data_IF_998717717612
#
_entry.id   IF_998717717612
#
_cell.length_a   1.000
_cell.length_b   1.000
_cell.length_c   1.000
_cell.angle_alpha   90.00
_cell.angle_beta   90.00
_cell.angle_gamma   90.00
#
_symmetry.space_group_name_H-M   'P 1'
#
loop_
_entity.id
_entity.type
_entity.pdbx_description
1 polymer ?
2 non-polymer ?
3 non-polymer ?
4 non-polymer ?
5 non-polymer ?
6 water ?
#
# COMPACT_ATOMS: atom_id res chain seq x y z
N UNK A 3 -22.98 32.45 2.50
CA UNK A 3 -22.73 33.86 2.26
C UNK A 3 -22.14 34.11 0.89
N UNK A 4 -22.03 35.39 0.51
CA UNK A 4 -21.49 35.73 -0.80
C UNK A 4 -20.02 35.34 -0.91
N UNK A 5 -19.27 35.43 0.19
CA UNK A 5 -17.85 35.06 0.17
C UNK A 5 -17.66 33.55 0.15
N UNK A 6 -18.53 32.81 0.85
CA UNK A 6 -18.50 31.35 0.79
C UNK A 6 -18.67 30.85 -0.64
N UNK A 7 -19.56 31.49 -1.40
CA UNK A 7 -19.75 31.11 -2.80
C UNK A 7 -18.48 31.30 -3.62
N UNK A 8 -17.77 32.41 -3.39
CA UNK A 8 -16.58 32.71 -4.19
C UNK A 8 -15.45 31.71 -3.93
N UNK A 9 -15.20 31.38 -2.67
CA UNK A 9 -14.09 30.45 -2.38
C UNK A 9 -14.43 29.04 -2.83
N UNK A 10 -15.72 28.69 -2.89
CA UNK A 10 -16.10 27.39 -3.45
C UNK A 10 -15.99 27.41 -4.98
N UNK A 11 -16.27 28.54 -5.63
CA UNK A 11 -16.01 28.66 -7.06
C UNK A 11 -14.52 28.72 -7.38
N UNK A 12 -13.68 28.86 -6.36
CA UNK A 12 -12.24 28.66 -6.53
C UNK A 12 -11.84 27.22 -6.25
N UNK A 13 -12.28 26.69 -5.10
CA UNK A 13 -11.92 25.33 -4.68
C UNK A 13 -12.41 24.30 -5.71
N UNK A 14 -13.69 24.33 -6.06
CA UNK A 14 -14.17 23.39 -7.07
C UNK A 14 -13.86 23.85 -8.47
N UNK A 15 -12.99 24.84 -8.65
CA UNK A 15 -12.61 25.24 -9.98
C UNK A 15 -11.56 24.29 -10.51
N UNK A 16 -11.58 24.09 -11.83
CA UNK A 16 -10.58 23.24 -12.45
C UNK A 16 -9.18 23.77 -12.18
N UNK A 17 -9.01 25.10 -12.10
CA UNK A 17 -7.66 25.65 -12.01
C UNK A 17 -7.02 25.38 -10.64
N UNK A 18 -7.77 25.56 -9.54
CA UNK A 18 -7.19 25.35 -8.21
C UNK A 18 -6.76 23.91 -8.03
N UNK A 19 -7.60 22.97 -8.45
CA UNK A 19 -7.24 21.57 -8.41
C UNK A 19 -6.02 21.29 -9.28
N UNK A 20 -5.94 21.92 -10.46
CA UNK A 20 -4.75 21.74 -11.31
C UNK A 20 -3.49 22.32 -10.65
N UNK A 21 -3.62 23.41 -9.92
CA UNK A 21 -2.47 23.98 -9.20
C UNK A 21 -1.96 23.04 -8.12
N UNK A 22 -2.86 22.45 -7.33
CA UNK A 22 -2.39 21.51 -6.32
C UNK A 22 -1.75 20.30 -7.01
N UNK A 23 -2.22 19.96 -8.22
CA UNK A 23 -1.57 18.91 -9.01
C UNK A 23 -0.14 19.31 -9.38
N UNK A 24 0.05 20.55 -9.82
CA UNK A 24 1.38 21.00 -10.20
C UNK A 24 2.32 20.99 -9.00
N UNK A 25 1.84 21.47 -7.85
CA UNK A 25 2.65 21.41 -6.64
C UNK A 25 3.00 19.97 -6.30
N UNK A 26 2.06 19.05 -6.48
CA UNK A 26 2.34 17.64 -6.22
C UNK A 26 3.47 17.14 -7.12
N UNK A 27 3.43 17.47 -8.41
CA UNK A 27 4.44 16.93 -9.33
C UNK A 27 5.81 17.53 -9.03
N UNK A 28 5.88 18.85 -8.86
CA UNK A 28 7.14 19.47 -8.49
C UNK A 28 7.69 18.82 -7.23
N UNK A 29 6.84 18.66 -6.23
CA UNK A 29 7.25 18.06 -4.97
C UNK A 29 7.75 16.63 -5.19
N UNK A 30 7.07 15.87 -6.03
CA UNK A 30 7.48 14.49 -6.24
C UNK A 30 8.84 14.39 -6.89
N UNK A 31 9.09 15.23 -7.90
CA UNK A 31 10.42 15.33 -8.48
C UNK A 31 11.44 15.69 -7.39
N UNK A 32 11.09 16.65 -6.53
CA UNK A 32 11.98 17.04 -5.43
C UNK A 32 12.37 15.83 -4.58
N UNK A 33 11.39 14.99 -4.26
CA UNK A 33 11.67 13.79 -3.49
C UNK A 33 12.55 12.83 -4.28
N UNK A 34 12.38 12.82 -5.60
CA UNK A 34 13.28 12.02 -6.42
C UNK A 34 14.71 12.52 -6.35
N UNK A 35 14.89 13.83 -6.31
CA UNK A 35 16.20 14.45 -6.28
C UNK A 35 16.86 14.33 -4.92
N UNK A 36 16.06 14.36 -3.84
CA UNK A 36 16.60 14.34 -2.48
C UNK A 36 17.32 13.06 -2.11
N UNK A 37 17.16 12.01 -2.91
CA UNK A 37 17.93 10.78 -2.69
C UNK A 37 19.38 10.93 -3.12
N UNK A 38 19.63 11.82 -4.09
CA UNK A 38 20.96 12.05 -4.63
C UNK A 38 21.77 12.82 -3.60
N UNK A 39 22.67 12.12 -2.91
CA UNK A 39 23.39 12.74 -1.79
C UNK A 39 24.24 13.91 -2.25
N UNK A 40 24.83 13.82 -3.45
CA UNK A 40 25.57 14.97 -3.99
C UNK A 40 24.63 16.11 -4.34
N UNK A 41 23.50 15.79 -4.99
CA UNK A 41 22.49 16.81 -5.25
C UNK A 41 22.01 17.45 -3.95
N UNK A 42 21.88 16.65 -2.89
CA UNK A 42 21.46 17.20 -1.60
C UNK A 42 22.51 18.13 -1.02
N UNK A 43 23.78 17.72 -1.06
CA UNK A 43 24.86 18.64 -0.66
C UNK A 43 24.76 19.95 -1.45
N UNK A 44 24.38 19.87 -2.72
CA UNK A 44 24.30 21.06 -3.57
C UNK A 44 23.09 21.95 -3.26
N UNK A 45 21.92 21.36 -3.03
CA UNK A 45 20.69 22.15 -2.99
C UNK A 45 19.79 21.79 -1.82
N UNK A 46 20.36 21.42 -0.67
CA UNK A 46 19.55 21.13 0.49
C UNK A 46 18.68 22.29 0.90
N UNK A 47 19.27 23.49 0.94
CA UNK A 47 18.50 24.66 1.37
C UNK A 47 17.37 24.97 0.39
N UNK A 48 17.66 24.94 -0.92
CA UNK A 48 16.64 25.24 -1.90
C UNK A 48 15.50 24.24 -1.83
N UNK A 49 15.82 22.94 -1.82
CA UNK A 49 14.77 21.94 -1.79
C UNK A 49 13.99 21.98 -0.48
N UNK A 50 14.67 22.06 0.67
CA UNK A 50 13.96 22.03 1.94
C UNK A 50 13.06 23.26 2.10
N UNK A 51 13.57 24.43 1.72
CA UNK A 51 12.72 25.62 1.68
C UNK A 51 11.52 25.36 0.78
N UNK A 52 11.74 24.71 -0.36
CA UNK A 52 10.65 24.37 -1.25
C UNK A 52 9.65 23.44 -0.57
N UNK A 53 10.17 22.47 0.18
CA UNK A 53 9.34 21.53 0.90
C UNK A 53 8.41 22.27 1.85
N UNK A 54 8.98 23.19 2.61
CA UNK A 54 8.19 23.92 3.57
C UNK A 54 7.10 24.74 2.87
N UNK A 55 7.43 25.39 1.75
CA UNK A 55 6.41 26.17 1.08
C UNK A 55 5.30 25.26 0.56
N UNK A 56 5.66 24.13 -0.06
CA UNK A 56 4.62 23.29 -0.66
C UNK A 56 3.75 22.66 0.42
N UNK A 57 4.34 22.29 1.56
CA UNK A 57 3.53 21.69 2.62
C UNK A 57 2.61 22.71 3.26
N UNK A 58 3.07 23.96 3.44
CA UNK A 58 2.14 24.95 3.98
C UNK A 58 0.99 25.18 3.01
N UNK A 59 1.28 25.28 1.70
CA UNK A 59 0.21 25.45 0.74
C UNK A 59 -0.77 24.29 0.86
N UNK A 60 -0.24 23.07 0.97
CA UNK A 60 -1.08 21.89 1.09
C UNK A 60 -1.97 21.94 2.32
N UNK A 61 -1.41 22.38 3.45
CA UNK A 61 -2.19 22.44 4.68
C UNK A 61 -3.32 23.44 4.57
N UNK A 62 -3.03 24.65 4.06
CA UNK A 62 -4.12 25.60 3.94
C UNK A 62 -5.13 25.13 2.91
N UNK A 63 -4.69 24.38 1.88
CA UNK A 63 -5.64 23.83 0.91
C UNK A 63 -6.56 22.80 1.55
N UNK A 64 -6.02 21.94 2.39
CA UNK A 64 -6.87 20.97 3.08
C UNK A 64 -7.83 21.69 4.01
N UNK A 65 -7.37 22.79 4.61
CA UNK A 65 -8.26 23.56 5.49
C UNK A 65 -9.46 24.12 4.71
N UNK A 66 -9.19 24.78 3.58
CA UNK A 66 -10.29 25.34 2.78
C UNK A 66 -11.23 24.24 2.28
N UNK A 67 -10.66 23.10 1.85
CA UNK A 67 -11.50 22.00 1.40
C UNK A 67 -12.38 21.49 2.53
N UNK A 68 -11.86 21.43 3.75
CA UNK A 68 -12.69 21.04 4.90
C UNK A 68 -13.80 22.05 5.10
N UNK A 69 -13.50 23.33 4.87
CA UNK A 69 -14.54 24.35 5.03
C UNK A 69 -15.70 24.11 4.08
N UNK A 70 -15.42 23.94 2.78
CA UNK A 70 -16.52 23.95 1.81
C UNK A 70 -17.55 22.88 2.15
N UNK A 71 -17.11 21.65 2.41
CA UNK A 71 -18.04 20.53 2.66
C UNK A 71 -17.49 19.67 3.79
N UNK A 72 -17.86 20.02 5.02
CA UNK A 72 -17.29 19.38 6.21
C UNK A 72 -17.70 17.92 6.32
N UNK A 73 -19.01 17.68 6.44
CA UNK A 73 -19.50 16.30 6.53
C UNK A 73 -19.05 15.50 5.32
N UNK A 74 -19.11 16.11 4.14
CA UNK A 74 -18.69 15.43 2.93
C UNK A 74 -17.21 15.09 2.97
N UNK A 75 -16.42 15.88 3.71
CA UNK A 75 -14.97 15.66 3.72
C UNK A 75 -14.60 14.40 4.47
N UNK A 76 -15.23 14.16 5.63
CA UNK A 76 -14.80 13.05 6.48
C UNK A 76 -15.55 11.76 6.17
N UNK A 77 -16.55 11.81 5.29
CA UNK A 77 -17.16 10.60 4.74
C UNK A 77 -16.72 10.29 3.33
N UNK A 78 -15.91 11.16 2.69
CA UNK A 78 -15.34 10.87 1.37
C UNK A 78 -13.96 10.24 1.56
N UNK A 79 -13.68 9.10 0.94
CA UNK A 79 -12.43 8.39 1.24
C UNK A 79 -11.21 9.04 0.60
N UNK A 80 -11.38 9.71 -0.54
CA UNK A 80 -10.25 10.34 -1.20
C UNK A 80 -9.76 11.54 -0.39
N UNK A 81 -10.68 12.40 0.03
CA UNK A 81 -10.29 13.49 0.90
C UNK A 81 -9.85 12.99 2.25
N UNK A 82 -10.46 11.91 2.75
CA UNK A 82 -9.97 11.32 4.00
C UNK A 82 -8.50 11.00 3.88
N UNK A 83 -8.13 10.35 2.77
CA UNK A 83 -6.74 9.99 2.50
C UNK A 83 -5.87 11.24 2.36
N UNK A 84 -6.38 12.29 1.71
CA UNK A 84 -5.59 13.51 1.54
C UNK A 84 -5.31 14.16 2.89
N UNK A 85 -6.35 14.26 3.72
CA UNK A 85 -6.22 14.71 5.09
C UNK A 85 -5.17 13.91 5.82
N UNK A 86 -5.24 12.58 5.72
CA UNK A 86 -4.36 11.73 6.52
C UNK A 86 -2.92 11.83 6.05
N UNK A 87 -2.66 11.88 4.74
CA UNK A 87 -1.28 11.98 4.29
C UNK A 87 -0.68 13.35 4.62
N UNK A 88 -1.46 14.42 4.49
CA UNK A 88 -0.89 15.73 4.82
C UNK A 88 -0.65 15.83 6.33
N UNK A 89 -1.55 15.27 7.14
CA UNK A 89 -1.32 15.25 8.58
C UNK A 89 -0.07 14.47 8.92
N UNK A 90 0.12 13.31 8.28
CA UNK A 90 1.34 12.53 8.48
C UNK A 90 2.57 13.38 8.17
N UNK A 91 2.54 14.08 7.04
CA UNK A 91 3.70 14.90 6.64
C UNK A 91 3.71 16.28 7.33
N UNK A 92 2.89 16.49 8.35
CA UNK A 92 2.84 17.78 9.04
C UNK A 92 3.67 17.86 10.32
N UNK A 93 4.12 16.74 10.88
CA UNK A 93 4.74 16.74 12.21
C UNK A 93 6.17 17.30 12.17
N UNK A 94 6.70 17.82 13.29
CA UNK A 94 8.08 18.34 13.29
C UNK A 94 9.08 17.28 12.90
N UNK A 95 10.13 17.72 12.20
CA UNK A 95 11.19 16.83 11.74
C UNK A 95 11.90 16.14 12.91
N UNK A 100 11.57 8.74 12.83
CA UNK A 100 12.51 8.54 11.74
C UNK A 100 11.80 7.99 10.51
N UNK A 101 11.01 6.93 10.72
CA UNK A 101 10.24 6.30 9.66
C UNK A 101 9.19 7.24 9.09
N UNK A 102 8.96 8.38 9.74
CA UNK A 102 7.95 9.32 9.25
C UNK A 102 8.28 9.86 7.86
N UNK A 103 9.57 10.02 7.53
CA UNK A 103 9.92 10.52 6.20
C UNK A 103 9.51 9.53 5.13
N UNK A 104 9.71 8.24 5.42
CA UNK A 104 9.35 7.18 4.51
C UNK A 104 7.85 7.24 4.19
N UNK A 105 7.02 7.43 5.20
CA UNK A 105 5.59 7.63 4.94
C UNK A 105 5.33 8.90 4.16
N UNK A 106 5.95 10.03 4.57
CA UNK A 106 5.83 11.28 3.82
C UNK A 106 5.98 11.05 2.33
N UNK A 107 6.71 10.00 1.94
CA UNK A 107 6.80 9.72 0.52
C UNK A 107 5.44 9.36 -0.07
N UNK A 108 4.47 8.99 0.77
CA UNK A 108 3.16 8.61 0.24
C UNK A 108 2.32 9.80 -0.23
N UNK A 109 2.75 11.03 0.08
CA UNK A 109 2.03 12.21 -0.41
C UNK A 109 1.81 12.18 -1.90
N UNK A 110 2.57 11.37 -2.63
CA UNK A 110 2.49 11.36 -4.08
C UNK A 110 1.26 10.62 -4.57
N UNK A 111 0.67 9.77 -3.74
CA UNK A 111 -0.61 9.18 -4.10
C UNK A 111 -1.71 10.24 -4.17
N UNK A 112 -1.46 11.43 -3.63
CA UNK A 112 -2.38 12.52 -3.85
C UNK A 112 -2.53 12.85 -5.33
N UNK A 113 -1.56 12.46 -6.14
CA UNK A 113 -1.72 12.58 -7.58
C UNK A 113 -2.78 11.62 -8.09
N UNK A 114 -2.90 10.45 -7.49
CA UNK A 114 -4.04 9.58 -7.78
C UNK A 114 -5.33 10.27 -7.36
N UNK A 115 -5.33 10.86 -6.16
CA UNK A 115 -6.54 11.46 -5.60
C UNK A 115 -7.06 12.61 -6.47
N UNK A 116 -6.15 13.45 -6.98
CA UNK A 116 -6.56 14.61 -7.74
C UNK A 116 -7.02 14.30 -9.16
N UNK A 117 -6.50 13.25 -9.80
CA UNK A 117 -6.67 13.02 -11.22
C UNK A 117 -7.90 12.11 -11.44
N UNK A 118 -8.94 12.59 -12.15
CA UNK A 118 -10.17 11.78 -12.30
C UNK A 118 -10.00 10.41 -12.93
N UNK A 119 -9.14 10.26 -13.94
CA UNK A 119 -8.93 8.93 -14.52
C UNK A 119 -8.28 8.00 -13.51
N UNK A 120 -7.36 8.56 -12.71
CA UNK A 120 -6.75 7.81 -11.62
C UNK A 120 -7.78 7.40 -10.57
N UNK A 121 -8.71 8.31 -10.23
CA UNK A 121 -9.81 7.96 -9.33
C UNK A 121 -10.64 6.81 -9.92
N UNK A 122 -10.99 6.91 -11.21
CA UNK A 122 -11.83 5.92 -11.85
C UNK A 122 -11.21 4.55 -11.73
N UNK A 123 -9.90 4.47 -12.01
CA UNK A 123 -9.21 3.18 -12.04
C UNK A 123 -8.97 2.63 -10.64
N UNK A 124 -8.63 3.47 -9.66
CA UNK A 124 -8.45 2.97 -8.30
C UNK A 124 -9.77 2.45 -7.74
N UNK A 125 -10.87 3.19 -7.97
CA UNK A 125 -12.17 2.72 -7.48
C UNK A 125 -12.59 1.46 -8.20
N UNK A 126 -12.18 1.28 -9.47
CA UNK A 126 -12.38 0.00 -10.15
C UNK A 126 -11.66 -1.13 -9.44
N UNK A 127 -10.37 -0.92 -9.12
CA UNK A 127 -9.58 -1.97 -8.47
C UNK A 127 -10.12 -2.30 -7.09
N UNK A 128 -10.59 -1.29 -6.34
CA UNK A 128 -11.20 -1.55 -5.04
C UNK A 128 -12.55 -2.25 -5.21
N UNK A 129 -13.34 -1.85 -6.22
CA UNK A 129 -14.65 -2.48 -6.44
C UNK A 129 -14.52 -3.95 -6.78
N UNK A 130 -13.34 -4.38 -7.24
CA UNK A 130 -13.08 -5.82 -7.43
C UNK A 130 -12.98 -6.60 -6.11
N UNK A 131 -12.68 -5.94 -4.99
CA UNK A 131 -12.23 -6.66 -3.79
C UNK A 131 -13.38 -7.34 -3.06
N UNK A 132 -14.56 -6.66 -2.76
CA UNK A 132 -15.63 -7.34 -2.02
C UNK A 132 -15.94 -8.77 -2.44
N UNK A 133 -16.03 -8.99 -3.76
CA UNK A 133 -16.39 -10.31 -4.26
C UNK A 133 -15.45 -11.41 -3.82
N UNK A 134 -14.18 -11.09 -3.57
CA UNK A 134 -13.21 -12.13 -3.21
C UNK A 134 -12.89 -12.15 -1.73
N UNK A 135 -13.75 -11.54 -0.89
CA UNK A 135 -13.59 -11.65 0.55
C UNK A 135 -13.71 -13.10 1.01
N UNK A 136 -14.63 -13.85 0.40
CA UNK A 136 -14.83 -15.24 0.79
C UNK A 136 -13.55 -16.05 0.62
N UNK A 137 -12.89 -15.91 -0.51
CA UNK A 137 -11.68 -16.68 -0.79
C UNK A 137 -10.50 -16.16 0.02
N UNK A 138 -10.43 -14.85 0.27
CA UNK A 138 -9.36 -14.30 1.12
C UNK A 138 -9.46 -14.87 2.54
N UNK A 139 -10.70 -15.03 3.03
CA UNK A 139 -10.89 -15.62 4.36
C UNK A 139 -10.57 -17.11 4.36
N UNK A 140 -11.03 -17.83 3.34
CA UNK A 140 -10.64 -19.22 3.18
C UNK A 140 -9.14 -19.39 3.16
N UNK A 141 -8.44 -18.61 2.33
CA UNK A 141 -7.00 -18.70 2.23
C UNK A 141 -6.30 -18.32 3.53
N UNK A 142 -6.82 -17.31 4.23
CA UNK A 142 -6.22 -16.93 5.51
C UNK A 142 -6.35 -18.07 6.51
N UNK A 143 -7.52 -18.68 6.57
CA UNK A 143 -7.69 -19.82 7.47
C UNK A 143 -6.75 -20.95 7.08
N UNK A 144 -6.63 -21.20 5.78
CA UNK A 144 -5.77 -22.25 5.28
C UNK A 144 -4.32 -22.01 5.67
N UNK A 145 -3.86 -20.77 5.47
CA UNK A 145 -2.49 -20.41 5.80
C UNK A 145 -2.25 -20.56 7.29
N UNK A 146 -3.21 -20.13 8.11
CA UNK A 146 -3.07 -20.28 9.56
C UNK A 146 -2.90 -21.75 9.93
N UNK A 147 -3.74 -22.63 9.36
CA UNK A 147 -3.74 -24.04 9.75
C UNK A 147 -2.43 -24.71 9.34
N UNK A 148 -2.04 -24.54 8.07
CA UNK A 148 -0.81 -25.15 7.64
C UNK A 148 0.41 -24.52 8.31
N UNK A 149 0.35 -23.23 8.65
CA UNK A 149 1.44 -22.58 9.37
C UNK A 149 1.65 -23.19 10.74
N UNK A 150 0.56 -23.43 11.47
CA UNK A 150 0.73 -24.08 12.77
C UNK A 150 1.32 -25.47 12.59
N UNK A 151 0.82 -26.24 11.62
CA UNK A 151 1.36 -27.59 11.40
C UNK A 151 2.84 -27.54 11.03
N UNK A 152 3.22 -26.63 10.12
CA UNK A 152 4.62 -26.57 9.68
C UNK A 152 5.52 -26.11 10.81
N UNK A 153 5.05 -25.16 11.62
CA UNK A 153 5.83 -24.77 12.78
C UNK A 153 6.09 -25.96 13.69
N UNK A 154 5.04 -26.71 14.02
CA UNK A 154 5.24 -27.79 14.98
C UNK A 154 6.03 -28.95 14.37
N UNK A 155 6.02 -29.09 13.04
CA UNK A 155 6.72 -30.19 12.36
C UNK A 155 8.20 -29.87 12.11
N UNK A 156 8.50 -28.71 11.48
CA UNK A 156 9.87 -28.36 11.12
C UNK A 156 10.44 -27.22 11.94
N UNK A 157 9.67 -26.61 12.82
CA UNK A 157 10.18 -25.47 13.55
C UNK A 157 11.39 -25.74 14.42
N UNK A 158 11.60 -26.96 14.90
CA UNK A 158 12.73 -27.17 15.81
C UNK A 158 14.04 -27.33 15.05
N UNK A 159 14.11 -28.34 14.18
CA UNK A 159 15.30 -28.58 13.38
C UNK A 159 15.49 -27.56 12.29
N UNK A 160 14.47 -26.76 11.99
CA UNK A 160 14.56 -25.63 11.07
C UNK A 160 14.01 -24.38 11.71
N UNK A 161 14.72 -23.82 12.70
CA UNK A 161 14.25 -22.58 13.32
C UNK A 161 14.27 -21.39 12.40
N UNK A 162 15.19 -21.31 11.45
CA UNK A 162 15.23 -20.11 10.61
C UNK A 162 13.92 -19.90 9.84
N UNK A 163 13.22 -20.97 9.47
CA UNK A 163 12.15 -20.90 8.48
C UNK A 163 10.77 -21.21 9.05
N UNK A 164 10.70 -22.15 9.97
CA UNK A 164 9.45 -22.56 10.56
C UNK A 164 9.51 -22.47 12.07
N UNK A 165 10.47 -21.72 12.61
CA UNK A 165 10.72 -21.78 14.04
C UNK A 165 9.55 -21.31 14.88
N UNK A 166 8.96 -20.17 14.51
CA UNK A 166 7.81 -19.61 15.19
C UNK A 166 6.59 -19.65 14.26
N UNK A 167 5.50 -18.98 14.66
CA UNK A 167 4.34 -18.92 13.76
C UNK A 167 4.58 -17.92 12.63
N UNK A 168 5.29 -16.82 12.90
CA UNK A 168 5.54 -15.83 11.86
C UNK A 168 6.45 -16.37 10.78
N UNK A 169 7.57 -16.96 11.17
CA UNK A 169 8.53 -17.45 10.18
C UNK A 169 7.88 -18.51 9.31
N UNK A 170 6.97 -19.30 9.88
CA UNK A 170 6.23 -20.28 9.09
C UNK A 170 5.26 -19.61 8.12
N UNK A 171 4.52 -18.59 8.59
CA UNK A 171 3.66 -17.82 7.70
C UNK A 171 4.44 -17.32 6.50
N UNK A 172 5.61 -16.75 6.77
CA UNK A 172 6.47 -16.18 5.73
C UNK A 172 6.96 -17.24 4.76
N UNK A 173 7.47 -18.36 5.29
CA UNK A 173 7.94 -19.43 4.41
C UNK A 173 6.79 -20.04 3.62
N UNK A 174 5.58 -20.03 4.17
CA UNK A 174 4.44 -20.51 3.41
C UNK A 174 3.99 -19.50 2.36
N UNK A 175 4.04 -18.22 2.66
CA UNK A 175 3.76 -17.23 1.63
C UNK A 175 4.80 -17.31 0.54
N UNK A 176 6.06 -17.53 0.93
CA UNK A 176 7.17 -17.65 -0.05
C UNK A 176 6.94 -18.89 -0.92
N UNK A 177 6.55 -19.99 -0.31
CA UNK A 177 6.30 -21.21 -1.06
C UNK A 177 5.10 -21.01 -1.98
N UNK A 178 4.10 -20.24 -1.53
CA UNK A 178 2.96 -20.02 -2.39
C UNK A 178 3.35 -19.19 -3.60
N UNK A 179 4.08 -18.10 -3.40
CA UNK A 179 4.56 -17.36 -4.56
C UNK A 179 5.42 -18.23 -5.48
N UNK A 180 5.93 -19.35 -4.98
CA UNK A 180 6.74 -20.27 -5.74
C UNK A 180 8.24 -20.09 -5.60
N UNK A 181 8.69 -19.10 -4.82
CA UNK A 181 10.07 -18.64 -4.92
C UNK A 181 10.97 -19.58 -4.15
N UNK A 182 11.83 -20.32 -4.84
CA UNK A 182 12.73 -21.28 -4.20
C UNK A 182 11.97 -22.26 -3.34
N UNK A 183 10.85 -22.72 -3.84
CA UNK A 183 10.04 -23.56 -3.00
C UNK A 183 10.73 -24.88 -2.75
N UNK A 184 11.52 -25.39 -3.70
CA UNK A 184 12.13 -26.74 -3.58
C UNK A 184 13.60 -26.62 -3.27
N UNK A 185 14.38 -26.20 -4.26
CA UNK A 185 15.83 -26.13 -4.01
C UNK A 185 16.14 -25.34 -2.75
N UNK A 186 15.27 -24.39 -2.39
CA UNK A 186 15.42 -23.53 -1.24
C UNK A 186 14.80 -24.01 0.07
N UNK A 187 13.65 -24.69 0.01
CA UNK A 187 12.96 -25.12 1.23
C UNK A 187 12.78 -26.62 1.26
N UNK A 188 11.96 -27.14 0.35
CA UNK A 188 11.50 -28.51 0.54
C UNK A 188 12.65 -29.51 0.43
N UNK A 189 13.57 -29.27 -0.50
CA UNK A 189 14.70 -30.22 -0.68
C UNK A 189 15.64 -30.11 0.52
N UNK A 190 16.08 -28.93 1.06
CA UNK A 190 16.91 -28.93 2.27
C UNK A 190 16.21 -29.61 3.41
N UNK A 191 14.89 -29.44 3.49
CA UNK A 191 14.14 -30.10 4.55
C UNK A 191 14.27 -31.60 4.42
N UNK A 192 14.16 -32.11 3.19
CA UNK A 192 14.13 -33.55 2.99
C UNK A 192 15.47 -34.22 3.33
N UNK A 193 16.58 -33.46 3.43
CA UNK A 193 17.82 -34.01 3.96
C UNK A 193 17.67 -34.53 5.39
N UNK A 194 16.68 -34.02 6.14
CA UNK A 194 16.38 -34.46 7.49
C UNK A 194 14.99 -35.10 7.58
N UNK A 195 13.97 -34.47 7.00
CA UNK A 195 12.63 -35.04 7.04
C UNK A 195 12.30 -35.48 5.62
N UNK A 196 12.46 -36.79 5.30
CA UNK A 196 12.32 -37.25 3.91
C UNK A 196 10.91 -37.27 3.38
N UNK A 197 9.88 -37.28 4.23
CA UNK A 197 8.54 -37.18 3.70
C UNK A 197 7.96 -35.81 3.99
N UNK A 198 8.81 -34.77 3.93
CA UNK A 198 8.34 -33.39 4.04
C UNK A 198 7.46 -33.00 2.85
N UNK A 199 7.68 -33.60 1.69
CA UNK A 199 6.91 -33.25 0.51
C UNK A 199 5.43 -33.63 0.62
N UNK A 200 5.10 -34.57 1.49
CA UNK A 200 3.68 -34.83 1.79
C UNK A 200 3.01 -33.58 2.31
N UNK A 201 3.77 -32.72 3.00
CA UNK A 201 3.22 -31.48 3.50
C UNK A 201 3.18 -30.41 2.43
N UNK A 202 4.13 -30.37 1.52
CA UNK A 202 4.21 -29.22 0.64
C UNK A 202 3.52 -29.42 -0.71
N UNK A 203 3.70 -30.59 -1.35
CA UNK A 203 3.02 -30.83 -2.61
C UNK A 203 1.50 -30.68 -2.50
N UNK A 204 0.84 -31.29 -1.51
CA UNK A 204 -0.58 -30.93 -1.33
C UNK A 204 -0.77 -29.45 -1.07
N UNK A 205 0.13 -28.84 -0.28
CA UNK A 205 -0.02 -27.42 0.02
C UNK A 205 0.06 -26.60 -1.26
N UNK A 206 1.06 -26.90 -2.10
CA UNK A 206 1.18 -26.25 -3.40
C UNK A 206 -0.10 -26.44 -4.19
N UNK A 207 -0.59 -27.69 -4.25
CA UNK A 207 -1.74 -27.98 -5.09
C UNK A 207 -2.94 -27.14 -4.69
N UNK A 208 -3.24 -27.12 -3.39
CA UNK A 208 -4.42 -26.40 -2.92
C UNK A 208 -4.28 -24.90 -3.18
N UNK A 209 -3.13 -24.34 -2.84
CA UNK A 209 -2.89 -22.91 -2.99
C UNK A 209 -3.11 -22.49 -4.45
N UNK A 210 -2.45 -23.20 -5.39
CA UNK A 210 -2.56 -22.82 -6.79
C UNK A 210 -3.97 -22.98 -7.30
N UNK A 211 -4.60 -24.11 -6.99
CA UNK A 211 -5.97 -24.32 -7.43
C UNK A 211 -6.88 -23.22 -6.90
N UNK A 212 -6.72 -22.85 -5.63
CA UNK A 212 -7.46 -21.72 -5.07
C UNK A 212 -7.04 -20.40 -5.75
N UNK A 213 -5.74 -20.16 -5.90
CA UNK A 213 -5.29 -18.92 -6.52
C UNK A 213 -5.80 -18.80 -7.95
N UNK A 214 -5.90 -19.91 -8.67
CA UNK A 214 -6.42 -19.89 -10.04
C UNK A 214 -7.91 -19.60 -10.04
N UNK A 215 -8.66 -20.18 -9.09
CA UNK A 215 -10.08 -19.89 -9.00
C UNK A 215 -10.34 -18.44 -8.65
N UNK A 216 -9.51 -17.86 -7.77
CA UNK A 216 -9.67 -16.46 -7.41
C UNK A 216 -9.57 -15.58 -8.64
N UNK A 217 -8.59 -15.86 -9.50
CA UNK A 217 -8.45 -15.15 -10.77
C UNK A 217 -9.67 -15.37 -11.67
N UNK A 218 -10.15 -16.62 -11.76
CA UNK A 218 -11.33 -16.88 -12.57
C UNK A 218 -12.52 -16.10 -12.02
N UNK A 219 -12.73 -16.16 -10.72
CA UNK A 219 -13.90 -15.53 -10.12
C UNK A 219 -13.91 -14.03 -10.37
N UNK A 220 -12.73 -13.42 -10.49
CA UNK A 220 -12.66 -11.99 -10.76
C UNK A 220 -13.33 -11.69 -12.09
N UNK A 221 -13.06 -12.51 -13.10
CA UNK A 221 -13.55 -12.25 -14.44
C UNK A 221 -15.08 -12.24 -14.49
N UNK A 222 -15.71 -13.31 -13.99
CA UNK A 222 -17.12 -13.53 -14.27
C UNK A 222 -17.97 -12.34 -13.83
N UNK A 223 -17.52 -11.61 -12.80
CA UNK A 223 -18.31 -10.49 -12.29
C UNK A 223 -18.50 -9.40 -13.32
N UNK A 224 -17.73 -9.40 -14.42
CA UNK A 224 -17.98 -8.53 -15.56
C UNK A 224 -19.42 -8.71 -16.12
X LIG B 1 -0.06 -19.18 -10.12
X LIG B 1 -1.51 -19.02 -9.55
X LIG B 1 -2.52 -18.79 -10.70
X LIG B 1 -1.88 -19.16 -12.08
X LIG B 1 -0.96 -20.40 -11.94
X LIG B 1 -0.30 -20.63 -13.28
X LIG B 1 0.91 -19.08 -9.11
X LIG B 1 -1.83 -20.15 -8.81
X LIG B 1 -3.03 -17.50 -10.67
X LIG B 1 -2.87 -19.42 -13.03
X LIG B 1 0.05 -20.31 -10.93
X LIG B 1 0.09 -19.42 -13.81
X LIG B 1 1.22 -15.71 -6.55
X LIG B 1 0.09 -16.73 -6.36
X LIG B 1 0.58 -18.12 -6.87
X LIG B 1 0.80 -17.87 -8.36
X LIG B 1 2.02 -16.93 -8.43
X LIG B 1 2.65 -16.77 -9.80
X LIG B 1 0.72 -14.48 -6.18
X LIG B 1 -0.20 -16.72 -5.01
X LIG B 1 -0.34 -19.13 -6.66
X LIG B 1 1.62 -15.65 -7.94
X LIG B 1 3.53 -17.81 -9.98
X LIG B 1 1.20 -13.94 -4.95
X LIG B 1 0.21 -12.88 -4.60
X LIG B 1 -0.84 -13.24 -3.61
X LIG B 1 -2.17 -13.14 -4.28
X LIG B 1 -2.73 -11.76 -4.16
X LIG B 1 -4.09 -11.69 -4.81
X LIG B 1 -4.75 -10.36 -4.57
X LIG B 1 -5.31 -10.32 -3.17
X LIG B 1 -4.76 -9.18 -2.32
X LIG B 1 -5.54 -7.90 -2.53
X LIG B 1 -4.62 -6.74 -2.79
X LIG B 1 -4.61 -5.69 -1.71
X LIG C 1 11.70 -43.59 11.24
X LIG C 1 11.00 -44.79 11.97
X LIG C 1 12.05 -45.86 12.38
X LIG C 1 12.92 -46.25 11.16
X LIG C 1 13.57 -44.96 10.61
X LIG C 1 13.46 -44.89 9.08
X LIG C 1 11.30 -42.32 11.79
X LIG C 1 10.29 -44.33 13.06
X LIG C 1 11.48 -46.94 13.01
X LIG C 1 13.90 -47.17 11.50
X LIG C 1 13.10 -43.75 11.24
X LIG C 1 12.58 -45.84 8.62
X LIG C 1 9.59 -38.60 10.82
X LIG C 1 8.92 -39.78 10.07
X LIG C 1 9.41 -41.17 10.68
X LIG C 1 10.96 -41.23 10.90
X LIG C 1 11.37 -39.86 11.54
X LIG C 1 12.82 -39.72 11.94
X LIG C 1 9.26 -37.33 10.36
X LIG C 1 7.54 -39.70 10.21
X LIG C 1 8.99 -42.20 9.89
X LIG C 1 11.00 -38.76 10.74
X LIG C 1 13.17 -38.37 11.74
X LIG C 1 9.02 -37.13 8.97
X LIG C 1 7.91 -36.08 8.92
X LIG C 1 7.95 -35.07 7.81
X LIG C 1 6.60 -34.37 7.74
X LIG C 1 5.52 -35.24 7.15
X LIG C 1 4.37 -34.43 6.59
X LIG C 1 3.07 -35.22 6.44
X LIG C 1 1.90 -34.27 6.70
X LIG C 1 0.60 -34.55 5.97
X LIG C 1 -0.28 -33.30 5.95
X LIG C 1 -1.25 -33.31 4.79
X LIG C 1 -2.11 -32.09 4.70
X LIG D 1 -4.00 8.32 -20.53
X LIG D 1 -5.48 7.95 -20.33
X LIG D 1 -5.93 7.09 -22.81
X LIG D 1 -6.64 5.74 -22.94
X LIG D 1 -8.13 5.75 -22.57
X LIG D 1 -8.60 7.21 -22.34
X LIG D 1 -10.11 7.07 -22.16
X LIG D 1 -10.49 5.97 -23.18
X LIG D 1 -9.15 5.36 -23.69
X LIG D 1 -8.31 4.87 -21.31
X LIG D 1 -5.55 6.53 -19.74
X LIG D 1 -3.18 8.28 -19.25
X LIG D 1 -3.92 8.89 -18.07
X LIG D 1 -5.05 9.78 -18.56
X LIG D 1 -6.11 8.99 -19.35
X LIG D 1 -7.13 9.95 -20.03
X LIG D 1 -8.31 9.22 -20.68
X LIG D 1 -7.79 7.88 -21.24
X LIG D 1 -6.32 8.02 -21.64
X LIG D 1 -9.24 3.94 -24.29
X LIG D 1 -9.81 3.91 -25.70
X LIG D 1 -9.97 2.95 -23.37
X LIG D 1 -11.48 2.90 -23.52
X LIG D 1 -12.07 2.62 -22.15
X LIG D 1 -13.07 3.41 -21.73
X LIG D 1 -11.63 1.70 -21.45
X LIG D 1 -3.03 9.64 -17.21
X LIG D 1 -8.88 10.06 -21.71
X LIG D 1 -6.50 5.31 -24.32
X LIG D 1 -13.64 4.55 -22.45
X LIG D 1 -14.74 5.23 -21.67
X LIG D 1 -15.97 4.35 -21.43
X LIG E 1 9.44 -40.54 -1.63
X LIG E 1 10.55 -41.22 -3.84
X LIG E 1 9.83 -40.14 -3.04
X LIG E 1 10.66 -38.70 -3.13
X LIG E 1 11.79 -38.26 -2.32
X LIG E 1 12.79 -37.41 -3.13
X LIG E 1 14.22 -37.57 -2.68
X LIG E 1 14.92 -38.67 -3.36
X LIG E 1 15.00 -36.36 -2.96
X LIG E 1 14.31 -37.85 -1.23
X LIG E 1 8.50 -39.67 -3.87
X LIG E 1 7.38 -40.47 -4.25
X LIG E 1 6.57 -39.72 -5.31
X LIG E 1 5.55 -40.68 -5.98
X LIG E 1 4.19 -40.21 -6.06
X LIG E 1 3.48 -39.98 -7.33
X LIG E 1 4.03 -40.28 -8.39
X LIG E 1 2.10 -39.38 -7.40
X LIG E 1 1.71 -39.73 -8.83
X LIG E 1 0.27 -39.38 -9.12
X LIG E 1 0.19 -37.87 -9.10
X LIG E 1 -1.22 -37.43 -8.73
X LIG E 1 -1.12 -36.19 -7.87
X LIG E 1 -2.23 -35.26 -8.30
X LIG E 1 -3.56 -35.75 -7.78
X LIG E 1 -4.66 -35.41 -8.78
X LIG E 1 -4.49 -33.99 -9.32
X LIG E 1 -4.74 -32.91 -8.27
X LIG E 1 -6.20 -32.77 -7.80
X LIG E 1 -6.70 -31.34 -7.93
X LIG E 1 6.00 -38.50 -4.76
X LIG E 1 6.17 -37.28 -5.54
X LIG E 1 7.27 -37.01 -5.97
X LIG E 1 5.01 -36.36 -5.89
X LIG E 1 5.47 -35.29 -6.85
X LIG E 1 4.29 -34.46 -7.36
X LIG E 1 3.27 -35.38 -8.00
X LIG E 1 2.43 -34.65 -9.06
X LIG E 1 2.61 -35.32 -10.43
X LIG E 1 1.60 -34.80 -11.44
X LIG E 1 0.19 -34.86 -10.87
X LIG E 1 -0.87 -34.76 -11.96
X LIG E 1 -0.75 -33.47 -12.76
X LIG E 1 -1.88 -32.48 -12.43
X LIG E 1 -1.31 -31.09 -12.28
X LIG E 1 -0.02 -31.19 -11.49
X LIG F 1 24.88 11.01 -4.49
X LIG F 1 25.35 8.59 -5.47
X LIG F 1 25.59 10.10 -5.48
X LIG F 1 27.19 10.37 -5.38
X LIG F 1 27.85 10.29 -4.11
X LIG F 1 29.37 10.18 -4.28
X LIG F 1 30.05 10.37 -2.98
X LIG F 1 29.33 9.66 -1.91
X LIG F 1 31.42 9.85 -3.05
X LIG F 1 30.08 11.82 -2.67
X LIG F 1 25.14 10.59 -6.94
X LIG F 1 23.76 10.83 -7.15
X LIG F 1 23.33 9.90 -8.25
X LIG F 1 24.44 8.92 -8.61
X LIG F 1 23.91 7.83 -9.38
X LIG F 1 24.12 7.68 -10.82
X LIG F 1 25.26 7.71 -11.27
X LIG F 1 22.90 7.46 -11.71
X LIG F 1 21.91 6.46 -11.12
X LIG F 1 20.52 7.01 -10.76
X LIG F 1 19.49 6.90 -11.89
X LIG F 1 18.06 7.09 -11.41
X LIG F 1 17.05 6.99 -12.55
X LIG F 1 15.65 7.47 -12.13
X LIG F 1 14.61 7.41 -13.25
X LIG F 1 13.25 7.89 -12.73
X LIG F 1 12.20 8.08 -13.82
X LIG F 1 10.78 7.95 -13.26
X LIG F 1 9.71 7.82 -14.33
X LIG F 1 8.34 7.99 -13.71
X LIG F 1 22.11 9.27 -7.83
X LIG F 1 21.12 9.60 -8.85
X LIG F 1 21.51 9.75 -9.99
X LIG F 1 19.66 9.81 -8.57
X LIG F 1 19.08 10.54 -9.79
X LIG F 1 17.75 11.24 -9.52
X LIG F 1 16.74 11.07 -10.66
X LIG F 1 15.37 11.65 -10.33
X LIG F 1 14.37 11.53 -11.48
X LIG F 1 12.95 12.02 -11.16
X LIG F 1 11.92 11.58 -12.22
X LIG F 1 10.52 12.17 -11.97
X LIG F 1 9.39 11.38 -12.60
X LIG F 1 8.01 12.06 -12.43
X LIG F 1 7.49 12.13 -10.98
X LIG F 1 5.97 12.25 -10.85
X LIG G 1 -18.43 3.73 -7.74
X LIG G 1 -17.30 1.54 -8.61
X LIG G 1 -17.99 2.31 -7.51
X LIG G 1 -19.23 1.45 -6.94
X LIG G 1 -19.68 1.67 -5.60
X LIG G 1 -21.20 1.53 -5.51
X LIG G 1 -21.86 2.84 -5.63
X LIG G 1 -21.74 3.36 -7.01
X LIG G 1 -23.28 2.69 -5.29
X LIG G 1 -21.22 3.80 -4.71
X LIG G 1 -17.06 2.26 -6.19
X LIG G 1 -16.22 1.13 -5.99
X LIG G 1 -15.74 1.07 -4.55
X LIG G 1 -15.56 2.51 -4.10
X LIG G 1 -14.25 2.56 -3.53
X LIG G 1 -13.56 3.82 -3.37
X LIG G 1 -14.22 4.85 -3.37
X LIG G 1 -12.06 3.83 -3.23
X LIG G 1 -11.60 5.11 -2.53
X LIG G 1 -10.23 4.87 -1.92
X LIG G 1 -9.74 6.06 -1.11
X LIG G 1 -8.27 5.89 -0.75
X LIG G 1 -7.38 5.78 -1.99
X LIG G 1 -6.18 6.70 -1.79
X LIG G 1 -5.00 6.35 -2.69
X LIG G 1 -4.65 4.86 -2.59
X LIG G 1 -3.55 4.47 -3.57
X LIG G 1 -3.53 2.98 -3.91
X LIG G 1 -2.69 2.65 -5.14
X LIG G 1 -3.16 1.38 -5.84
X LIG G 1 -16.66 0.35 -3.72
X LIG G 1 -16.06 -0.13 -2.46
X LIG G 1 -15.31 0.61 -1.83
X LIG G 1 -16.34 -1.50 -1.88
X LIG G 1 -15.58 -1.61 -0.55
X LIG G 1 -14.20 -2.23 -0.74
X LIG G 1 -13.25 -2.10 0.46
X LIG G 1 -11.95 -2.86 0.16
X LIG G 1 -10.75 -2.48 1.03
X LIG G 1 -9.47 -2.29 0.21
X LIG G 1 -8.26 -3.03 0.81
X LIG G 1 -7.12 -2.09 1.19
X LIG G 1 -5.73 -2.56 0.69
X LIG G 1 -4.99 -3.49 1.66
X LIG G 1 -3.53 -3.74 1.22
X LIG G 1 -2.89 -4.99 1.80
X LIG H 1 10.75 -4.17 24.53
X LIG H 1 12.72 -3.54 22.91
X LIG H 1 11.28 -3.34 23.38
X LIG H 1 11.09 -1.77 23.73
X LIG H 1 12.18 -0.94 24.13
X LIG H 1 11.63 0.45 24.51
X LIG H 1 12.71 1.35 24.91
X LIG H 1 13.59 1.67 23.77
X LIG H 1 12.12 2.60 25.42
X LIG H 1 13.52 0.73 25.97
X LIG H 1 10.27 -3.48 22.12
X LIG H 1 10.27 -4.57 21.19
X LIG H 1 9.73 -4.06 19.84
X LIG H 1 8.22 -4.25 19.73
X LIG H 1 7.84 -4.69 18.42
X LIG H 1 7.37 -3.80 17.35
X LIG H 1 7.94 -2.73 17.17
X LIG H 1 6.21 -4.20 16.44
X LIG H 1 6.57 -4.02 14.95
X LIG H 1 5.43 -3.56 14.02
X LIG H 1 4.58 -4.67 13.39
X LIG H 1 3.85 -4.16 12.11
X LIG H 1 2.79 -5.13 11.56
X LIG H 1 2.12 -4.66 10.24
X LIG H 1 1.00 -5.58 9.75
X LIG H 1 0.91 -5.67 8.21
X LIG H 1 0.43 -7.06 7.74
X LIG H 1 0.98 -7.47 6.35
X LIG H 1 0.22 -8.66 5.76
X LIG H 1 -0.46 -8.30 4.45
X LIG H 1 10.00 -2.65 19.75
X LIG H 1 11.06 -2.29 18.81
X LIG H 1 11.85 -3.13 18.43
X LIG H 1 11.15 -0.85 18.32
X LIG H 1 9.93 -0.49 17.48
X LIG H 1 10.18 0.73 16.58
X LIG H 1 9.04 0.99 15.60
X LIG H 1 8.56 -0.28 14.89
X LIG H 1 9.44 -0.78 13.74
X LIG H 1 8.95 -0.36 12.35
X LIG H 1 7.46 -0.61 12.13
X LIG H 1 6.97 0.04 10.83
X LIG H 1 5.46 -0.15 10.60
X LIG H 1 4.91 0.62 9.38
X LIG H 1 3.42 0.34 9.15
X LIG H 1 2.92 0.83 7.81
X LIG I 1 -22.32 -2.64 1.73
X LIG I 1 -24.54 -3.06 0.39
X LIG I 1 -23.27 -3.59 1.03
X LIG I 1 -23.66 -4.75 2.09
X LIG I 1 -23.65 -4.52 3.50
X LIG I 1 -23.79 -5.85 4.23
X LIG I 1 -23.56 -5.71 5.68
X LIG I 1 -24.64 -4.92 6.28
X LIG I 1 -23.52 -7.04 6.30
X LIG I 1 -22.26 -5.05 5.91
X LIG I 1 -22.49 -4.45 -0.10
X LIG I 1 -21.14 -4.16 -0.47
X LIG I 1 -20.26 -4.77 0.63
X LIG I 1 -20.55 -6.28 0.77
X LIG I 1 -20.03 -6.75 2.02
X LIG I 1 -20.83 -7.49 2.98
X LIG I 1 -21.96 -7.87 2.70
X LIG I 1 -20.24 -7.77 4.35
X LIG I 1 -19.27 -6.66 4.72
X LIG I 1 -18.51 -6.97 6.00
X LIG I 1 -17.08 -7.41 5.72
X LIG I 1 -16.08 -6.61 6.54
X LIG I 1 -14.71 -7.30 6.57
X LIG I 1 -13.61 -6.46 7.22
X LIG I 1 -12.40 -7.33 7.55
X LIG I 1 -11.29 -6.50 8.21
X LIG I 1 -11.88 -5.57 9.26
X LIG I 1 -10.82 -4.72 9.94
X LIG I 1 -11.43 -3.88 11.08
X LIG I 1 -10.33 -3.33 11.97
X LIG I 1 -18.87 -4.50 0.41
X LIG I 1 -18.36 -3.50 1.33
X LIG I 1 -19.07 -2.56 1.67
X LIG I 1 -16.97 -3.62 1.90
X LIG I 1 -16.82 -4.97 2.58
X LIG I 1 -15.64 -4.94 3.53
X LIG I 1 -14.30 -4.91 2.80
X LIG I 1 -13.19 -4.79 3.83
X LIG I 1 -11.80 -4.98 3.21
X LIG I 1 -10.76 -4.97 4.33
X LIG I 1 -9.34 -4.77 3.83
X LIG I 1 -8.39 -4.61 5.01
X LIG I 1 -6.94 -4.41 4.56
X LIG I 1 -5.97 -4.79 5.68
X LIG I 1 -4.51 -4.80 5.22
X LIG I 1 -3.65 -5.58 6.19
X LIG J 1 -22.42 0.02 -1.69
X LIG J 1 -20.59 1.80 -2.32
X LIG J 1 -20.98 0.51 -1.64
X LIG J 1 -20.06 -0.68 -2.24
X LIG J 1 -20.51 -1.46 -3.36
X LIG J 1 -19.36 -2.29 -3.91
X LIG J 1 -19.86 -3.29 -4.87
X LIG J 1 -20.67 -2.64 -5.90
X LIG J 1 -18.71 -3.95 -5.51
X LIG J 1 -20.63 -4.31 -4.15
X LIG J 1 -20.52 0.57 -0.08
X LIG J 1 -21.44 0.71 1.01
X LIG J 1 -20.67 0.78 2.33
X LIG J 1 -21.18 -0.25 3.35
X LIG J 1 -20.02 -0.87 3.95
X LIG J 1 -20.10 -1.71 5.14
X LIG J 1 -21.14 -1.76 5.77
X LIG J 1 -18.90 -2.52 5.57
X LIG J 1 -17.81 -1.65 6.19
X LIG J 1 -16.45 -2.32 6.04
X LIG J 1 -15.61 -2.29 7.31
X LIG J 1 -15.10 -0.88 7.64
X LIG J 1 -13.95 -0.89 8.63
X LIG J 1 -13.45 0.52 8.90
X LIG J 1 -12.42 0.57 10.04
X LIG J 1 -10.99 0.35 9.55
X LIG J 1 -10.00 0.65 10.68
X LIG J 1 -10.06 2.13 11.06
X LIG J 1 -9.23 2.45 12.30
X LIG J 1 -9.42 3.90 12.72
X LIG J 1 -19.30 0.46 2.08
X LIG J 1 -18.39 1.49 2.55
X LIG J 1 -18.84 2.52 3.03
X LIG J 1 -16.91 1.27 2.43
X LIG J 1 -16.35 0.35 3.51
X LIG J 1 -14.91 0.77 3.74
X LIG J 1 -14.03 -0.34 4.27
X LIG J 1 -12.61 0.18 4.42
X LIG J 1 -11.77 -0.70 5.34
X LIG J 1 -10.39 -0.10 5.55
X LIG J 1 -9.62 -0.05 4.23
X LIG J 1 -8.13 0.14 4.46
X LIG J 1 -7.80 1.54 4.96
X LIG J 1 -7.09 1.50 6.30
X LIG J 1 -7.51 2.69 7.18
X LIG J 1 -8.99 2.70 7.47
X LIG K 1 -23.51 8.61 4.50
X LIG K 1 -23.18 6.02 4.67
X LIG K 1 -22.65 7.42 4.86
X LIG K 1 -22.19 7.58 6.41
X LIG K 1 -23.13 7.81 7.47
X LIG K 1 -22.40 8.03 8.79
X LIG K 1 -23.25 8.63 9.84
X LIG K 1 -24.31 7.69 10.23
X LIG K 1 -22.43 8.94 11.01
X LIG K 1 -23.87 9.86 9.34
X LIG K 1 -21.27 7.51 4.02
X LIG K 1 -21.24 7.46 2.58
X LIG K 1 -19.83 7.18 2.08
X LIG K 1 -19.38 5.82 2.61
X LIG K 1 -18.06 5.93 3.12
X LIG K 1 -17.72 5.33 4.41
X LIG K 1 -18.54 4.65 5.02
X LIG K 1 -16.33 5.57 4.98
X LIG K 1 -15.35 5.54 3.82
X LIG K 1 -13.94 5.88 4.27
X LIG K 1 -13.23 4.69 4.91
X LIG K 1 -11.77 5.04 5.18
X LIG K 1 -11.07 5.43 3.89
X LIG K 1 -9.91 6.39 4.11
X LIG K 1 -8.71 5.71 4.77
X LIG K 1 -7.44 6.53 4.53
X LIG K 1 -6.21 5.99 5.24
X LIG K 1 -4.99 6.80 4.80
X LIG K 1 -3.73 6.51 5.62
X LIG K 1 -2.62 7.49 5.30
X LIG K 1 -19.76 7.16 0.64
X LIG K 1 -19.27 8.39 0.03
X LIG K 1 -19.17 9.42 0.70
X LIG K 1 -18.92 8.40 -1.45
X LIG K 1 -17.46 7.96 -1.66
X LIG K 1 -17.11 7.72 -3.14
X LIG K 1 -17.97 6.63 -3.77
X LIG K 1 -17.78 5.26 -3.12
X LIG K 1 -18.92 4.89 -2.17
X LIG K 1 -18.48 3.86 -1.13
X LIG K 1 -17.30 4.31 -0.27
X LIG K 1 -16.12 3.33 -0.35
X LIG K 1 -15.03 3.62 0.67
X LIG K 1 -13.82 2.69 0.51
X LIG K 1 -12.73 2.99 1.53
X LIG K 1 -11.41 2.33 1.17
X LIG L 1 27.48 11.56 -10.32
X LIG L 1 29.02 9.52 -10.75
X LIG L 1 28.86 11.02 -10.62
X LIG L 1 29.95 11.57 -9.54
X LIG L 1 29.80 11.49 -8.11
X LIG L 1 31.16 11.32 -7.42
X LIG L 1 31.77 12.57 -6.90
X LIG L 1 30.89 13.19 -5.91
X LIG L 1 33.05 12.27 -6.24
X LIG L 1 32.00 13.51 -8.00
X LIG L 1 29.39 11.67 -12.01
X LIG L 1 29.96 10.85 -13.04
X LIG L 1 30.05 11.54 -14.40
X LIG L 1 29.39 10.59 -15.39
X LIG L 1 28.49 9.72 -14.70
X LIG L 1 27.21 9.42 -15.34
X LIG L 1 26.93 9.97 -16.38
X LIG L 1 26.23 8.45 -14.71
X LIG L 1 25.04 8.37 -15.65
X LIG L 1 23.96 7.38 -15.23
X LIG L 1 22.69 7.62 -16.06
X LIG L 1 21.72 6.44 -16.09
X LIG L 1 20.32 6.89 -16.51
X LIG L 1 19.33 5.74 -16.73
X LIG L 1 17.89 6.14 -16.44
X LIG L 1 17.34 7.21 -17.40
X LIG L 1 15.92 7.66 -17.03
X LIG L 1 15.57 9.03 -17.59
X LIG L 1 14.27 9.58 -17.01
X LIG L 1 13.94 10.96 -17.54
X LIG L 1 29.35 12.80 -14.40
X LIG L 1 29.70 13.73 -15.47
X LIG L 1 30.51 13.43 -16.33
X LIG L 1 29.03 15.10 -15.51
X LIG L 1 27.52 14.93 -15.38
X LIG L 1 27.05 15.21 -13.95
X LIG L 1 25.94 14.25 -13.53
X LIG L 1 26.51 12.87 -13.20
X LIG L 1 25.43 11.85 -12.82
X LIG L 1 24.46 11.60 -13.98
X LIG L 1 23.29 10.72 -13.52
X LIG L 1 22.08 10.73 -14.46
X LIG L 1 20.78 10.44 -13.73
X LIG L 1 19.58 10.35 -14.67
X LIG L 1 18.25 10.60 -13.96
X LIG L 1 17.07 10.70 -14.92
X LIG M 1 10.01 -18.24 -10.30
X LIG N 1 6.08 -20.51 -10.90
#
# INVERSE_FOLDING_TARGET
>A
GSGSMYLRITNIVESSFFTKFIIYLIVLNGITMGLETSKTFMQSFGVYTTLFKQIVITIFTIEIILRIYVHRISFFKDPWSLFDFFVVAISLVPTSSGFEILRVLRVLRLFRLVTAVPQMRKIVSALISVIPGMLSVIALMTLFFYIFAIMATQLFGERFPEWFGTLGESFYTLFQVMTGESWSMGIVRPLMEVYPYAWVFFIPFIFVVTFVMINLVVAIIVDAMAILNQKEEQHIIDEVQSHEDNINNEIIKLREEIVELKELIKTSLKN
>B hetero
1 LMT C1B C2B C3B C4B C5B C6B O1B O2B O3B O4' O5B O6B C1' C2' C3' C4' C5' C6' O1' O2' O3' O5' O6' C1 C2 C3 C4 C5 C6 C7 C8 C9 C10 C11 C12
>C hetero
1 LMT C1B C2B C3B C4B C5B C6B O1B O2B O3B O4' O5B O6B C1' C2' C3' C4' C5' C6' O1' O2' O3' O5' O6' C1 C2 C3 C4 C5 C6 C7 C8 C9 C10 C11 C12
>D hetero
1 1N7 C1 C2 C3 C4 C5 C6 C7 C8 C9 C10 C11 C12 C13 C14 C15 C16 C17 C18 C19 C20 C21 C22 C23 C24 N1 O1 O2 O3 O4 C25 C26 C27
>E hetero
1 PX4 O1 O2 P1 O3 C1 C2 N1 C3 C4 C5 O4 C6 C7 C8 O5 C9 O6 C10 C11 C12 C13 C14 C15 C16 C17 C18 C19 C20 C21 C22 O7 C23 O8 C24 C25 C26 C27 C28 C29 C30 C31 C32 C33 C34 C35 C36
>F hetero
1 PX4 O1 O2 P1 O3 C1 C2 N1 C3 C4 C5 O4 C6 C7 C8 O5 C9 O6 C10 C11 C12 C13 C14 C15 C16 C17 C18 C19 C20 C21 C22 O7 C23 O8 C24 C25 C26 C27 C28 C29 C30 C31 C32 C33 C34 C35 C36
>G hetero
1 PX4 O1 O2 P1 O3 C1 C2 N1 C3 C4 C5 O4 C6 C7 C8 O5 C9 O6 C10 C11 C12 C13 C14 C15 C16 C17 C18 C19 C20 C21 C22 O7 C23 O8 C24 C25 C26 C27 C28 C29 C30 C31 C32 C33 C34 C35 C36
>H hetero
1 PX4 O1 O2 P1 O3 C1 C2 N1 C3 C4 C5 O4 C6 C7 C8 O5 C9 O6 C10 C11 C12 C13 C14 C15 C16 C17 C18 C19 C20 C21 C22 O7 C23 O8 C24 C25 C26 C27 C28 C29 C30 C31 C32 C33 C34 C35 C36
>I hetero
1 PX4 O1 O2 P1 O3 C1 C2 N1 C3 C4 C5 O4 C6 C7 C8 O5 C9 O6 C10 C11 C12 C13 C14 C15 C16 C17 C18 C19 C20 C21 C22 O7 C23 O8 C24 C25 C26 C27 C28 C29 C30 C31 C32 C33 C34 C35 C36
>J hetero
1 PX4 O1 O2 P1 O3 C1 C2 N1 C3 C4 C5 O4 C6 C7 C8 O5 C9 O6 C10 C11 C12 C13 C14 C15 C16 C17 C18 C19 C20 C21 C22 O7 C23 O8 C24 C25 C26 C27 C28 C29 C30 C31 C32 C33 C34 C35 C36
>K hetero
1 PX4 O1 O2 P1 O3 C1 C2 N1 C3 C4 C5 O4 C6 C7 C8 O5 C9 O6 C10 C11 C12 C13 C14 C15 C16 C17 C18 C19 C20 C21 C22 O7 C23 O8 C24 C25 C26 C27 C28 C29 C30 C31 C32 C33 C34 C35 C36
>L hetero
1 PX4 O1 O2 P1 O3 C1 C2 N1 C3 C4 C5 O4 C6 C7 C8 O5 C9 O6 C10 C11 C12 C13 C14 C15 C16 C17 C18 C19 C20 C21 C22 O7 C23 O8 C24 C25 C26 C27 C28 C29 C30 C31 C32 C33 C34 C35 C36
>M hetero
1 CA CA
>N hetero
1 CA CA
#
